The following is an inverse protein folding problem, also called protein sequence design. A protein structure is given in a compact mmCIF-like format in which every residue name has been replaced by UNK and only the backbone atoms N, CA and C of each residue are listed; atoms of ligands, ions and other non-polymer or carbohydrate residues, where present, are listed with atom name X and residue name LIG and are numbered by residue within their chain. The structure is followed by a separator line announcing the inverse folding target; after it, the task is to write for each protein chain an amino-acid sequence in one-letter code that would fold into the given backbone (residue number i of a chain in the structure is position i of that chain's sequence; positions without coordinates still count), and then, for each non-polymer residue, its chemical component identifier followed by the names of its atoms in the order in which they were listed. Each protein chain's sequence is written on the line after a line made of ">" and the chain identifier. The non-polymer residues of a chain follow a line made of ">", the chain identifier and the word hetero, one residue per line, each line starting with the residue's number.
data_IF_202616095194
#
_entry.id   IF_202616095194
#
_cell.length_a   1.000
_cell.length_b   1.000
_cell.length_c   1.000
_cell.angle_alpha   90.00
_cell.angle_beta   90.00
_cell.angle_gamma   90.00
#
_symmetry.space_group_name_H-M   'P 1'
#
loop_
_entity.id
_entity.type
_entity.pdbx_description
1 polymer ?
#
# COMPACT_ATOMS: atom_id res chain seq x y z
N UNK A 1 -13.28 -5.24 -10.64
CA UNK A 1 -13.01 -4.46 -11.63
C UNK A 1 -11.68 -3.21 -10.94
N UNK A 2 -10.76 -2.78 -11.52
CA UNK A 2 -9.81 -1.83 -11.06
C UNK A 2 -10.39 -0.77 -11.82
N UNK A 3 -11.18 0.47 -10.82
CA UNK A 3 -11.28 1.70 -10.85
C UNK A 3 -10.42 2.96 -11.46
N UNK A 4 -9.92 2.87 -10.22
CA UNK A 4 -8.62 3.82 -9.78
C UNK A 4 -6.74 3.45 -9.24
N UNK A 5 -6.17 3.88 -9.61
CA UNK A 5 -4.59 4.36 -9.58
C UNK A 5 -4.05 5.08 -8.69
N UNK A 6 -3.44 5.64 -7.77
CA UNK A 6 -2.54 6.74 -7.28
C UNK A 6 -1.68 5.65 -6.57
N UNK A 7 0.11 6.72 -6.55
CA UNK A 7 0.64 6.66 -5.60
C UNK A 7 0.84 6.80 -4.32
N UNK A 8 1.68 6.55 -3.64
CA UNK A 8 1.80 6.99 -2.13
C UNK A 8 2.75 7.08 -1.78
N UNK A 9 3.78 8.16 -1.21
CA UNK A 9 4.88 8.27 -0.78
C UNK A 9 5.07 7.73 0.81
N UNK A 10 5.43 6.90 1.75
CA UNK A 10 5.99 6.35 3.03
C UNK A 10 6.97 6.08 3.28
N UNK A 11 7.58 6.77 4.24
CA UNK A 11 9.13 7.17 4.48
C UNK A 11 9.91 6.92 3.87
N UNK A 12 9.90 7.44 2.71
CA UNK A 12 10.78 7.38 1.09
C UNK A 12 10.52 6.34 0.00
N UNK A 13 9.86 5.28 0.84
CA UNK A 13 9.39 3.94 -0.54
C UNK A 13 7.57 4.44 -1.16
N UNK A 14 7.70 4.47 -2.53
CA UNK A 14 6.86 4.37 -3.60
C UNK A 14 5.61 3.42 -3.19
N UNK A 15 4.37 3.39 -2.66
CA UNK A 15 3.18 2.41 -2.41
C UNK A 15 2.32 2.88 -3.82
N UNK A 16 1.80 1.17 -4.34
CA UNK A 16 0.66 1.98 -5.70
C UNK A 16 -0.37 1.75 -5.12
N UNK A 17 -1.64 2.51 -4.40
CA UNK A 17 -2.84 2.12 -4.36
C UNK A 17 -3.20 1.69 -5.34
N UNK A 18 -4.13 0.51 -5.47
CA UNK A 18 -5.11 0.17 -6.65
C UNK A 18 -7.05 -0.04 -5.70
N UNK A 19 -7.63 1.04 -6.90
CA UNK A 19 -8.99 0.73 -6.02
C UNK A 19 -9.82 0.07 -7.07
N UNK A 20 -11.14 -1.14 -6.90
CA UNK A 20 -11.45 -1.52 -6.99
C UNK A 20 -12.77 -1.40 -6.47
N UNK A 21 -13.72 -2.04 -7.84
CA UNK A 21 -14.98 -2.22 -7.14
C UNK A 21 -15.75 -3.56 -7.48
N UNK A 22 -16.29 -3.83 -6.54
CA UNK A 22 -17.33 -5.15 -6.35
C UNK A 22 -18.50 -5.08 -7.18
N UNK A 23 -19.02 -6.70 -7.27
CA UNK A 23 -21.01 -6.72 -8.24
C UNK A 23 -21.38 -6.20 -7.50
N UNK A 24 -21.05 -5.92 -6.12
CA UNK A 24 -22.22 -5.30 -5.40
C UNK A 24 -21.92 -3.92 -4.45
N UNK A 25 -21.27 -3.24 -5.91
CA UNK A 25 -20.95 -1.36 -5.68
C UNK A 25 -20.13 -1.03 -4.53
N UNK A 26 -19.11 -1.63 -3.46
CA UNK A 26 -18.14 -1.69 -3.00
C UNK A 26 -16.90 -1.54 -3.57
N UNK A 27 -16.39 -0.40 -2.92
CA UNK A 27 -15.28 -0.16 -3.31
C UNK A 27 -13.73 -0.67 -2.17
N UNK A 28 -12.98 -1.07 -3.02
CA UNK A 28 -11.86 -1.17 -2.36
C UNK A 28 -10.33 -1.01 -2.51
N UNK A 29 -9.50 -0.71 -1.26
CA UNK A 29 -8.49 -0.25 -1.94
C UNK A 29 -7.09 -1.06 -1.52
N UNK A 30 -6.09 -1.42 -1.99
CA UNK A 30 -5.71 -2.44 -1.78
C UNK A 30 -4.29 -2.12 -2.13
N UNK A 31 -2.95 -2.15 -1.44
CA UNK A 31 -1.44 -2.03 -1.83
C UNK A 31 -0.77 -3.05 -1.19
N UNK A 32 0.20 -3.74 -2.08
CA UNK A 32 0.97 -4.31 -1.69
C UNK A 32 2.64 -3.79 -1.22
N UNK A 33 2.87 -4.69 0.09
CA UNK A 33 3.71 -4.14 0.99
C UNK A 33 5.25 -4.76 0.52
N UNK A 34 4.86 -6.18 0.57
CA UNK A 34 5.76 -7.12 0.11
C UNK A 34 5.59 -8.13 -0.29
N UNK A 35 6.13 -9.17 -0.63
CA UNK A 35 5.93 -10.81 -0.41
C UNK A 35 4.83 -10.77 0.58
N UNK A 36 3.45 -11.75 -0.08
CA UNK A 36 2.53 -11.73 0.78
C UNK A 36 2.02 -10.71 2.02
N UNK A 37 2.59 -9.90 1.73
CA UNK A 37 1.69 -8.55 2.39
C UNK A 37 1.63 -7.84 2.39
N UNK A 38 -0.21 -7.76 2.62
CA UNK A 38 -0.99 -6.58 1.66
C UNK A 38 -2.19 -5.84 2.51
N UNK A 39 -2.02 -4.57 2.55
CA UNK A 39 -3.35 -3.79 3.33
C UNK A 39 -4.31 -3.63 2.36
N UNK A 40 -5.33 -4.41 2.91
CA UNK A 40 -6.50 -3.69 1.87
C UNK A 40 -7.77 -3.15 3.07
N UNK A 41 -8.43 -1.97 2.43
CA UNK A 41 -9.53 -1.41 3.30
C UNK A 41 -10.60 -1.16 2.16
N UNK A 42 -11.94 -0.78 2.78
CA UNK A 42 -13.09 -0.36 1.96
C UNK A 42 -13.44 0.51 2.34
N UNK A 43 -14.90 1.34 1.30
CA UNK A 43 -15.22 2.03 1.70
C UNK A 43 -16.91 1.85 0.83
N UNK A 44 -17.55 3.00 1.25
CA UNK A 44 -19.11 3.33 0.38
C UNK A 44 -18.65 3.51 -1.16
N UNK A 45 -17.58 4.20 -1.00
CA UNK A 45 -17.35 5.58 -2.23
C UNK A 45 -15.60 5.19 -2.75
N UNK A 46 -15.36 5.51 -4.18
CA UNK A 46 -14.28 5.63 -4.05
C UNK A 46 -13.31 6.74 -3.72
N UNK A 47 -13.73 7.71 -3.35
CA UNK A 47 -12.73 9.07 -2.42
C UNK A 47 -12.72 8.43 -1.06
N UNK A 48 -13.49 8.04 -0.46
CA UNK A 48 -13.50 6.98 1.01
C UNK A 48 -12.64 6.20 0.98
N UNK A 49 -12.98 4.95 0.09
CA UNK A 49 -11.90 4.28 0.37
C UNK A 49 -10.40 4.74 0.10
N UNK A 50 -10.56 5.40 -0.71
CA UNK A 50 -8.92 6.12 -1.51
C UNK A 50 -8.39 7.03 -0.09
N UNK A 51 -9.04 7.89 0.46
CA UNK A 51 -8.98 8.29 1.67
C UNK A 51 -8.81 7.65 2.74
N UNK A 52 -9.26 6.51 3.49
CA UNK A 52 -8.92 5.71 4.46
C UNK A 52 -7.81 4.76 4.29
N UNK A 53 -7.40 4.56 3.19
CA UNK A 53 -6.38 4.00 2.43
C UNK A 53 -5.17 4.69 2.67
N UNK A 54 -5.50 5.60 2.46
CA UNK A 54 -4.02 6.78 2.44
C UNK A 54 -3.38 7.16 4.16
N UNK A 55 -4.91 7.21 4.92
CA UNK A 55 -4.60 7.39 6.50
C UNK A 55 -4.35 6.42 6.89
N UNK A 56 -4.36 5.15 6.45
CA UNK A 56 -3.89 3.79 7.30
C UNK A 56 -2.89 3.45 6.55
N UNK A 57 -2.22 3.37 5.45
CA UNK A 57 -1.52 2.65 4.53
C UNK A 57 0.59 3.43 5.65
N UNK A 58 -0.27 4.25 6.01
CA UNK A 58 1.70 4.66 6.87
C UNK A 58 1.40 3.99 8.48
N UNK A 59 0.33 3.56 8.65
CA UNK A 59 0.48 2.68 9.80
C UNK A 59 0.58 1.48 9.53
N UNK A 60 0.27 0.64 8.47
CA UNK A 60 0.69 -0.43 7.87
C UNK A 60 2.10 -0.72 7.64
N UNK A 61 2.46 0.35 7.17
CA UNK A 61 3.99 0.16 6.64
C UNK A 61 4.94 0.77 8.05
N UNK A 62 4.36 1.20 9.26
CA UNK A 62 5.45 1.49 10.44
C UNK A 62 4.79 0.00 11.17
N UNK A 63 3.57 -0.70 11.09
CA UNK A 63 3.67 -2.23 11.83
C UNK A 63 4.08 -3.34 11.22
N UNK A 64 4.20 -3.37 9.97
CA UNK A 64 5.57 -4.22 9.00
C UNK A 64 6.87 -4.33 9.59
N UNK A 65 7.01 -2.62 9.64
CA UNK A 65 8.73 -2.79 9.76
C UNK A 65 9.20 -3.40 11.00
N UNK A 66 8.18 -2.81 12.30
CA UNK A 66 8.29 -3.25 13.66
C UNK A 66 8.22 -4.57 13.71
N UNK A 67 7.67 -5.29 13.02
CA UNK A 67 7.43 -7.01 13.20
C UNK A 67 8.26 -7.17 12.48
N UNK A 68 9.26 -7.44 11.55
CA UNK A 68 10.24 -7.34 10.64
C UNK A 68 11.18 -7.32 11.56
N UNK A 69 11.41 -5.82 12.11
CA UNK A 69 12.73 -6.15 13.01
C UNK A 69 12.75 -6.38 14.61
N UNK A 70 11.72 -7.10 14.82
CA UNK A 70 11.38 -7.86 15.81
C UNK A 70 11.55 -9.41 15.67
N UNK A 71 11.18 -9.67 14.25
CA UNK A 71 11.68 -11.00 13.84
C UNK A 71 13.19 -11.13 13.23
N UNK A 72 13.87 -10.29 13.29
CA UNK A 72 15.23 -10.13 12.74
C UNK A 72 15.46 -10.69 11.48
N UNK A 73 14.65 -10.11 10.84
CA UNK A 73 14.12 -10.04 9.39
C UNK A 73 14.68 -8.64 8.44
N UNK A 74 16.46 -8.67 8.46
CA UNK A 74 16.94 -6.98 7.81
C UNK A 74 16.10 -6.65 6.43
N UNK A 75 15.88 -5.64 6.24
CA UNK A 75 15.40 -5.24 4.90
C UNK A 75 16.87 -5.30 4.29
N UNK A 76 16.44 -5.69 2.82
CA UNK A 76 17.02 -5.25 1.49
C UNK A 76 16.80 -4.34 0.94
N UNK A 77 17.74 -3.13 1.53
CA UNK A 77 16.89 -2.37 0.73
C UNK A 77 16.90 -2.23 -0.49
N UNK A 78 16.46 -2.48 -1.78
CA UNK A 78 16.03 -2.53 -3.02
C UNK A 78 17.02 -1.17 -3.24
N UNK A 79 18.08 -0.91 -3.58
CA UNK A 79 18.68 0.47 -4.36
C UNK A 79 18.50 -0.19 -5.50
N UNK A 80 17.53 1.12 -6.30
CA UNK A 80 17.43 0.83 -7.81
C UNK A 80 18.89 1.30 -8.36
N UNK A 81 19.32 0.62 -9.29
CA UNK A 81 20.21 0.97 -9.80
C UNK A 81 19.93 2.72 -10.40
N UNK A 82 21.09 3.13 -10.58
CA UNK A 82 21.14 4.58 -11.12
C UNK A 82 21.06 4.81 -12.46
N UNK A 83 19.61 5.54 -12.65
CA UNK A 83 19.91 5.48 -14.19
C UNK A 83 20.29 6.17 -14.71
N UNK A 84 21.53 5.67 -15.65
CA UNK A 84 22.50 6.10 -16.66
C UNK A 84 22.31 7.21 -17.17
N UNK A 85 22.18 8.24 -17.60
CA UNK A 85 22.26 8.91 -18.25
C UNK A 85 23.61 9.01 -18.67
#
# INVERSE_FOLDING_TARGET
>A
MLLHTSDLEVNGELFNIKIFCSTAGRFFAKTCLGEGDVIITDGPSLPEALKKHEDLLPLAVGTRELTQSYQGISRKVKLRPASRL
#
